data_IF_962438860883
#
_entry.id   IF_962438860883
#
_cell.length_a   1.000
_cell.length_b   1.000
_cell.length_c   1.000
_cell.angle_alpha   90.00
_cell.angle_beta   90.00
_cell.angle_gamma   90.00
#
_symmetry.space_group_name_H-M   'P 1'
#
loop_
_entity.id
_entity.type
_entity.pdbx_description
1 polymer ?
#
# COMPACT_ATOMS: atom_id res chain seq x y z
N UNK A 1 63.17 -2.57 -30.68
CA UNK A 1 62.76 -0.81 -30.48
C UNK A 1 61.42 -1.22 -30.49
N UNK A 2 61.26 -1.11 -28.53
CA UNK A 2 59.74 -1.85 -28.38
C UNK A 2 59.05 -0.07 -28.48
N UNK A 3 57.41 0.25 -29.31
CA UNK A 3 56.95 0.79 -29.58
C UNK A 3 56.41 1.83 -28.49
N UNK A 4 56.14 2.35 -28.03
CA UNK A 4 56.02 3.16 -26.59
C UNK A 4 53.85 2.62 -26.84
N UNK A 5 53.93 1.64 -25.86
CA UNK A 5 52.27 1.36 -25.65
C UNK A 5 51.98 2.03 -25.37
N UNK A 6 50.37 3.30 -26.20
CA UNK A 6 49.99 4.12 -25.63
C UNK A 6 48.78 3.63 -24.76
N UNK A 7 48.94 4.00 -23.14
CA UNK A 7 47.72 3.14 -22.16
C UNK A 7 47.01 5.05 -21.91
N UNK A 8 45.70 4.34 -21.21
CA UNK A 8 44.84 5.75 -20.88
C UNK A 8 45.53 6.85 -20.13
N UNK A 9 46.79 6.46 -18.78
CA UNK A 9 47.49 7.80 -18.02
C UNK A 9 48.25 8.44 -19.57
N UNK A 10 48.48 7.86 -20.18
CA UNK A 10 49.57 8.67 -21.29
C UNK A 10 48.96 9.21 -22.72
N UNK A 11 47.58 8.81 -22.63
CA UNK A 11 46.73 9.30 -23.69
C UNK A 11 46.66 10.83 -23.85
N UNK A 12 46.24 11.54 -22.68
CA UNK A 12 46.16 12.90 -22.91
C UNK A 12 47.09 13.88 -23.41
N UNK A 13 48.54 13.30 -23.06
CA UNK A 13 49.35 14.20 -23.33
C UNK A 13 50.08 14.05 -24.56
N UNK A 14 49.66 12.32 -25.99
CA UNK A 14 49.88 11.69 -26.83
C UNK A 14 48.72 13.06 -27.67
N UNK A 15 47.80 12.72 -27.04
CA UNK A 15 46.49 13.59 -27.86
C UNK A 15 46.87 15.24 -28.36
N UNK A 16 47.30 15.75 -26.85
CA UNK A 16 48.28 16.90 -27.04
C UNK A 16 49.21 17.22 -28.05
N UNK A 17 50.13 16.31 -27.95
CA UNK A 17 51.10 16.57 -28.92
C UNK A 17 50.89 16.15 -30.17
N UNK A 18 49.80 15.31 -30.45
CA UNK A 18 49.29 15.21 -31.93
C UNK A 18 48.84 16.30 -32.29
N UNK A 19 48.11 16.98 -31.79
CA UNK A 19 47.49 18.69 -32.23
C UNK A 19 48.22 19.30 -32.44
N UNK A 20 49.42 19.69 -31.59
CA UNK A 20 50.46 20.42 -31.72
C UNK A 20 51.25 20.30 -33.25
N UNK A 21 51.06 18.95 -33.54
CA UNK A 21 51.91 18.33 -34.51
C UNK A 21 51.40 18.94 -36.07
N UNK A 22 50.01 18.62 -35.32
CA UNK A 22 49.28 19.23 -36.74
C UNK A 22 48.59 20.04 -37.33
N UNK A 23 48.81 21.39 -36.56
CA UNK A 23 48.13 22.59 -36.35
C UNK A 23 46.58 22.79 -35.85
N UNK A 24 46.60 21.42 -35.31
CA UNK A 24 44.89 20.97 -34.67
C UNK A 24 45.19 22.00 -33.17
N UNK A 25 43.66 22.33 -33.14
CA UNK A 25 43.20 23.03 -31.43
C UNK A 25 42.53 21.50 -30.98
N UNK A 26 43.01 22.04 -29.36
CA UNK A 26 42.10 21.23 -28.26
C UNK A 26 41.46 22.17 -27.81
N UNK A 27 39.53 21.60 -27.90
CA UNK A 27 38.57 22.37 -26.92
C UNK A 27 38.27 21.33 -26.15
N UNK A 28 37.53 21.85 -25.18
CA UNK A 28 36.65 20.69 -24.00
C UNK A 28 35.50 20.25 -24.58
N UNK A 29 35.14 18.75 -24.40
CA UNK A 29 34.33 18.40 -24.69
C UNK A 29 32.96 18.95 -25.45
N UNK A 30 32.29 18.30 -26.36
CA UNK A 30 31.33 18.54 -26.43
C UNK A 30 30.12 17.92 -25.23
N UNK A 31 29.34 18.22 -24.95
CA UNK A 31 28.07 17.43 -24.16
C UNK A 31 27.25 16.34 -24.84
N UNK A 32 28.11 15.04 -24.71
CA UNK A 32 27.72 13.96 -25.58
C UNK A 32 25.97 13.55 -25.77
N UNK A 33 25.45 14.37 -24.55
CA UNK A 33 24.43 13.80 -23.96
C UNK A 33 22.96 14.10 -24.93
N UNK A 34 23.38 14.93 -26.55
CA UNK A 34 22.42 15.79 -26.77
C UNK A 34 22.55 15.89 -27.98
N UNK A 35 23.49 14.53 -28.75
CA UNK A 35 23.61 14.55 -30.26
C UNK A 35 23.17 13.57 -30.35
N UNK A 36 21.59 13.88 -31.61
CA UNK A 36 21.21 12.50 -32.10
C UNK A 36 21.62 11.82 -33.61
N UNK A 37 23.23 13.16 -34.03
CA UNK A 37 24.31 12.08 -35.15
C UNK A 37 26.07 12.23 -34.18
N UNK A 38 25.77 10.90 -33.64
CA UNK A 38 27.48 10.70 -33.42
C UNK A 38 27.44 9.29 -33.93
N UNK A 39 28.76 9.08 -34.19
CA UNK A 39 29.06 7.83 -34.04
C UNK A 39 30.36 7.65 -33.26
N UNK A 40 30.51 6.46 -32.25
CA UNK A 40 30.82 6.11 -31.51
C UNK A 40 32.07 4.91 -32.29
N UNK A 41 33.40 5.10 -31.44
CA UNK A 41 34.64 3.68 -31.90
C UNK A 41 34.92 3.83 -30.89
N UNK A 42 35.24 2.63 -31.13
CA UNK A 42 35.98 1.70 -29.46
C UNK A 42 37.58 1.88 -29.57
N UNK A 43 38.92 1.17 -29.01
CA UNK A 43 40.30 1.44 -28.80
C UNK A 43 40.48 -0.25 -30.24
N UNK A 44 38.74 -0.83 -29.93
CA UNK A 44 39.03 -1.95 -30.66
C UNK A 44 38.98 -2.15 -32.37
N UNK A 45 37.76 -1.22 -32.63
CA UNK A 45 37.79 -0.85 -33.77
C UNK A 45 39.05 0.44 -34.32
N UNK A 46 39.42 0.99 -33.64
CA UNK A 46 40.15 1.68 -34.41
C UNK A 46 40.98 2.27 -33.53
N UNK A 47 42.64 2.30 -33.37
CA UNK A 47 43.02 2.84 -32.50
C UNK A 47 43.21 4.46 -32.45
N UNK A 48 43.75 5.05 -31.09
CA UNK A 48 43.83 6.12 -31.27
C UNK A 48 44.42 7.45 -32.42
N UNK A 49 45.70 6.88 -32.75
CA UNK A 49 46.71 7.28 -33.72
C UNK A 49 45.92 7.29 -35.31
N UNK A 50 44.83 6.21 -35.11
CA UNK A 50 44.35 6.03 -36.53
C UNK A 50 42.93 6.90 -36.46
N UNK A 51 42.33 7.45 -35.56
CA UNK A 51 41.33 8.01 -35.13
C UNK A 51 41.73 9.73 -35.51
N UNK A 52 43.07 9.92 -34.73
CA UNK A 52 43.49 11.60 -34.97
C UNK A 52 43.79 10.91 -36.39
N UNK A 53 44.56 10.70 -36.81
CA UNK A 53 44.62 10.26 -38.59
C UNK A 53 43.53 10.79 -39.34
N UNK A 54 42.63 10.37 -39.02
CA UNK A 54 41.02 10.04 -40.04
C UNK A 54 41.04 11.49 -40.17
N UNK A 55 40.26 11.95 -38.72
CA UNK A 55 40.29 13.77 -38.46
C UNK A 55 41.25 14.81 -39.39
N UNK A 56 42.51 14.57 -39.42
CA UNK A 56 43.31 15.29 -40.16
C UNK A 56 43.06 14.91 -41.71
N UNK A 57 42.75 13.50 -42.12
CA UNK A 57 42.51 13.46 -43.69
C UNK A 57 41.32 14.05 -44.20
N UNK A 58 40.17 14.41 -42.85
CA UNK A 58 39.41 14.75 -43.36
C UNK A 58 39.55 16.25 -42.99
N UNK A 59 40.33 16.83 -43.17
CA UNK A 59 40.93 18.52 -42.89
C UNK A 59 40.21 19.32 -41.83
N UNK A 60 40.04 18.05 -40.31
CA UNK A 60 39.46 18.83 -39.47
C UNK A 60 40.88 19.12 -38.57
N UNK A 61 40.49 20.35 -38.02
CA UNK A 61 41.56 21.19 -37.04
C UNK A 61 41.06 21.33 -35.82
N UNK A 62 40.16 20.87 -35.54
CA UNK A 62 39.77 21.04 -34.42
C UNK A 62 39.30 19.93 -33.29
N UNK A 63 39.86 18.95 -32.61
CA UNK A 63 39.55 17.90 -31.40
C UNK A 63 38.54 18.20 -30.11
N UNK A 64 38.30 17.83 -29.63
CA UNK A 64 37.20 18.23 -28.56
C UNK A 64 37.68 16.82 -27.37
N UNK A 65 38.35 16.88 -26.43
CA UNK A 65 38.94 16.29 -25.32
C UNK A 65 37.83 16.49 -24.01
N UNK A 66 37.84 15.14 -23.41
CA UNK A 66 37.06 14.88 -22.38
C UNK A 66 37.96 14.17 -21.70
N UNK A 67 38.78 14.10 -20.19
CA UNK A 67 39.47 13.69 -19.29
C UNK A 67 38.63 13.63 -18.28
N UNK A 68 38.50 12.26 -17.67
CA UNK A 68 37.70 11.85 -16.18
C UNK A 68 39.02 11.33 -15.46
N UNK A 69 39.26 12.07 -14.85
CA UNK A 69 40.12 11.46 -13.35
C UNK A 69 39.31 11.22 -12.37
N UNK A 70 39.71 9.96 -11.90
CA UNK A 70 38.87 9.26 -10.55
C UNK A 70 38.96 10.05 -9.28
N UNK A 71 37.83 10.37 -8.77
CA UNK A 71 37.85 10.69 -7.02
C UNK A 71 37.39 9.43 -6.41
N UNK A 72 37.88 9.31 -5.25
CA UNK A 72 37.45 7.82 -4.80
C UNK A 72 36.05 8.37 -3.82
N UNK A 73 35.97 9.34 -3.63
CA UNK A 73 35.24 10.32 -2.57
C UNK A 73 33.97 9.92 -3.54
N UNK A 74 34.32 10.74 -4.41
CA UNK A 74 32.66 11.31 -5.41
C UNK A 74 32.03 9.54 -6.24
N UNK A 75 33.05 9.05 -6.59
CA UNK A 75 32.66 7.82 -6.96
C UNK A 75 32.37 6.69 -6.17
N UNK A 76 33.10 6.52 -4.73
CA UNK A 76 31.99 5.84 -3.98
C UNK A 76 30.73 6.45 -3.43
N UNK A 77 31.05 7.64 -3.04
CA UNK A 77 30.14 7.66 -2.16
C UNK A 77 28.61 7.73 -3.36
N UNK A 78 28.81 8.34 -4.00
CA UNK A 78 26.87 8.08 -4.86
C UNK A 78 26.48 6.42 -4.92
N UNK A 79 27.52 5.78 -4.71
CA UNK A 79 26.99 4.34 -4.24
C UNK A 79 26.58 4.18 -2.60
N UNK A 80 26.66 4.93 -1.74
CA UNK A 80 26.23 5.19 -0.54
C UNK A 80 25.31 6.34 -0.52
N UNK A 81 24.67 7.02 -1.32
CA UNK A 81 23.69 8.01 -0.82
C UNK A 81 22.65 7.70 -1.56
N UNK A 82 21.38 7.41 -0.17
CA UNK A 82 20.02 7.07 -0.17
C UNK A 82 19.42 7.80 -1.22
N UNK A 83 18.85 6.87 -1.95
CA UNK A 83 18.58 7.76 -3.54
C UNK A 83 17.19 8.97 -2.91
N UNK A 84 17.20 10.24 -3.05
CA UNK A 84 17.13 11.64 -2.47
C UNK A 84 15.77 11.73 -3.38
N UNK A 85 15.03 10.53 -3.90
CA UNK A 85 13.81 10.86 -4.55
C UNK A 85 12.66 10.03 -4.52
N UNK A 86 12.65 9.55 -3.36
CA UNK A 86 11.02 8.60 -2.65
C UNK A 86 10.78 9.75 -2.11
N UNK A 87 10.21 11.12 -1.86
CA UNK A 87 9.43 11.39 -0.87
C UNK A 87 8.04 10.30 -0.42
N UNK A 88 8.74 9.75 0.67
CA UNK A 88 7.93 9.54 2.13
C UNK A 88 8.32 9.00 3.18
N UNK A 89 7.79 9.57 4.06
CA UNK A 89 8.40 8.17 5.42
C UNK A 89 9.40 8.46 5.86
N UNK A 90 10.34 9.35 6.48
CA UNK A 90 11.53 9.41 7.79
C UNK A 90 11.48 7.47 7.70
N UNK A 91 12.67 7.52 6.50
CA UNK A 91 13.56 6.29 7.11
C UNK A 91 14.30 6.55 7.94
N UNK A 92 14.40 6.06 9.03
CA UNK A 92 15.05 6.29 10.14
C UNK A 92 16.33 5.62 9.78
N UNK A 93 17.60 6.02 9.96
CA UNK A 93 18.74 5.74 10.46
C UNK A 93 19.30 4.29 10.65
N UNK A 94 18.50 3.41 9.78
CA UNK A 94 18.75 1.74 10.09
C UNK A 94 19.83 1.71 9.34
N UNK A 95 21.14 1.67 10.04
CA UNK A 95 22.67 1.33 9.82
C UNK A 95 22.32 0.17 8.08
N UNK A 96 23.43 0.73 7.27
CA UNK A 96 23.24 -0.11 5.86
C UNK A 96 23.41 -1.62 6.64
N UNK A 97 23.07 -2.62 5.71
CA UNK A 97 24.04 -3.89 6.26
C UNK A 97 25.04 -4.11 6.21
N UNK A 98 25.98 -4.82 7.61
CA UNK A 98 26.71 -4.85 7.99
C UNK A 98 27.69 -5.56 6.80
N UNK A 99 27.38 -6.24 5.78
CA UNK A 99 28.10 -6.77 4.38
C UNK A 99 27.98 -5.73 3.84
N UNK A 100 27.22 -4.85 3.24
CA UNK A 100 27.09 -3.97 2.39
C UNK A 100 28.17 -2.85 2.59
N UNK A 101 28.23 -2.36 4.04
CA UNK A 101 28.78 -1.13 4.50
C UNK A 101 30.82 -2.05 4.22
N UNK A 102 30.63 -3.41 4.78
CA UNK A 102 32.27 -4.08 4.95
C UNK A 102 32.53 -4.48 3.22
N UNK A 103 31.58 -4.29 1.92
CA UNK A 103 31.94 -3.99 0.90
C UNK A 103 32.35 -2.87 0.25
N UNK A 104 31.89 -1.71 0.60
CA UNK A 104 31.93 -0.63 0.75
C UNK A 104 33.37 0.18 1.15
N UNK A 105 33.78 -0.56 2.24
CA UNK A 105 35.06 -0.32 2.59
C UNK A 105 36.24 -0.89 2.07
N UNK A 106 35.69 -2.28 1.36
CA UNK A 106 36.87 -2.99 0.77
C UNK A 106 36.74 -2.38 -0.13
N UNK A 107 36.03 -2.06 -1.52
CA UNK A 107 36.08 -1.25 -2.80
C UNK A 107 36.66 0.17 -2.38
N UNK A 108 36.49 1.16 -1.26
CA UNK A 108 37.42 2.22 -1.24
C UNK A 108 38.81 1.70 -0.89
N UNK A 109 38.87 0.66 -0.63
CA UNK A 109 40.26 0.21 0.06
C UNK A 109 41.35 0.08 -1.54
N UNK A 110 40.39 -0.79 -2.10
CA UNK A 110 40.98 -0.90 -3.21
C UNK A 110 41.41 0.23 -4.29
N UNK A 111 40.16 1.02 -4.16
CA UNK A 111 39.99 2.64 -4.97
C UNK A 111 41.19 3.40 -4.71
N UNK A 112 41.54 3.43 -3.47
CA UNK A 112 42.98 4.31 -2.99
C UNK A 112 43.87 4.61 -4.21
N UNK A 113 44.89 3.66 -4.62
CA UNK A 113 45.81 3.75 -4.75
C UNK A 113 45.17 4.24 -6.56
N UNK A 114 44.15 4.57 -7.24
CA UNK A 114 43.62 5.17 -8.52
C UNK A 114 43.24 6.05 -8.42
N UNK A 115 43.25 6.76 -7.43
CA UNK A 115 42.81 8.53 -7.01
C UNK A 115 43.66 9.23 -7.71
N UNK A 116 43.25 10.55 -8.01
CA UNK A 116 43.24 11.64 -9.27
C UNK A 116 44.08 10.24 -10.42
N UNK A 117 44.22 9.32 -10.96
CA UNK A 117 44.50 8.77 -12.17
C UNK A 117 43.43 9.08 -13.47
N UNK A 118 43.83 8.98 -14.37
CA UNK A 118 42.81 9.35 -15.58
C UNK A 118 42.05 7.53 -16.04
N UNK A 119 40.69 7.91 -15.54
CA UNK A 119 39.64 6.55 -15.55
C UNK A 119 39.32 6.69 -17.51
N UNK A 120 38.89 7.47 -17.81
CA UNK A 120 38.42 7.54 -19.13
C UNK A 120 38.71 8.90 -19.82
N UNK A 121 39.54 8.78 -20.77
CA UNK A 121 39.71 9.58 -21.99
C UNK A 121 38.85 9.28 -22.96
N UNK A 122 37.99 10.86 -23.18
CA UNK A 122 37.38 10.85 -24.95
C UNK A 122 37.76 11.67 -25.63
N UNK A 123 37.63 11.66 -26.76
CA UNK A 123 38.46 12.28 -28.23
C UNK A 123 37.11 12.41 -29.08
N UNK A 124 36.97 13.69 -29.46
CA UNK A 124 35.86 13.82 -30.46
C UNK A 124 36.54 14.80 -31.43
N UNK A 125 35.82 14.16 -32.79
CA UNK A 125 35.74 15.91 -33.92
C UNK A 125 34.60 15.89 -35.23
N UNK A 126 34.39 16.54 -35.33
CA UNK A 126 32.96 17.04 -36.33
C UNK A 126 33.29 17.20 -37.87
N UNK A 127 32.58 16.14 -38.47
CA UNK A 127 32.57 16.08 -39.86
C UNK A 127 31.74 15.76 -40.48
N UNK A 128 30.91 16.76 -41.70
CA UNK A 128 30.10 16.34 -42.54
C UNK A 128 28.82 16.31 -41.53
N UNK A 129 28.70 17.22 -40.26
CA UNK A 129 27.89 17.64 -39.38
C UNK A 129 27.44 16.32 -38.78
N UNK A 130 28.36 15.16 -38.19
CA UNK A 130 28.38 14.11 -37.48
C UNK A 130 29.62 14.11 -36.43
N UNK A 131 29.20 14.17 -35.42
CA UNK A 131 30.32 13.73 -34.54
C UNK A 131 31.16 12.62 -34.28
N UNK A 132 32.23 12.31 -34.51
CA UNK A 132 33.16 11.40 -34.37
C UNK A 132 33.58 11.14 -32.71
N UNK A 133 33.32 10.05 -32.35
CA UNK A 133 33.59 10.00 -30.70
C UNK A 133 34.75 8.59 -30.78
N UNK A 134 35.50 8.76 -29.71
CA UNK A 134 36.54 7.73 -29.72
C UNK A 134 36.94 7.88 -28.25
N UNK A 135 36.60 6.72 -27.42
CA UNK A 135 36.90 6.61 -25.81
C UNK A 135 37.03 5.55 -25.37
N UNK A 136 38.33 5.78 -24.77
CA UNK A 136 39.33 4.57 -24.04
C UNK A 136 38.75 4.79 -22.44
N UNK A 137 38.88 3.91 -21.89
CA UNK A 137 38.63 3.72 -20.37
C UNK A 137 39.89 2.65 -19.65
N UNK A 138 40.15 2.87 -18.66
CA UNK A 138 41.32 2.05 -17.50
C UNK A 138 40.24 0.99 -17.61
N UNK A 139 41.29 -0.12 -17.80
CA UNK A 139 40.65 -1.82 -17.18
C UNK A 139 40.28 -1.46 -15.93
N UNK A 140 40.97 -1.25 -15.02
CA UNK A 140 40.67 -0.87 -13.60
C UNK A 140 39.66 -0.42 -13.11
N UNK A 141 39.42 1.04 -13.73
CA UNK A 141 37.70 1.57 -13.64
C UNK A 141 36.80 0.81 -14.42
N UNK A 142 36.71 0.31 -15.19
CA UNK A 142 35.81 -0.58 -15.28
C UNK A 142 35.47 -2.06 -13.95
N UNK A 143 36.62 -2.44 -13.97
CA UNK A 143 36.56 -3.72 -13.16
C UNK A 143 36.15 -2.92 -11.76
N UNK A 144 36.85 -1.74 -11.26
CA UNK A 144 35.78 -1.05 -9.89
C UNK A 144 34.38 -0.90 -9.85
N UNK A 145 34.26 -0.55 -11.35
CA UNK A 145 32.68 -0.02 -11.64
C UNK A 145 31.47 -1.06 -11.08
N UNK A 146 32.00 -2.91 -11.87
CA UNK A 146 31.54 -3.45 -11.82
C UNK A 146 31.39 -4.35 -10.31
N UNK A 147 32.31 -4.20 -9.51
CA UNK A 147 32.41 -4.21 -8.31
C UNK A 147 31.25 -3.49 -7.43
N UNK A 148 31.27 -1.96 -7.69
CA UNK A 148 30.38 -1.06 -7.16
C UNK A 148 28.65 -1.75 -7.64
N UNK A 149 28.98 -1.93 -8.51
CA UNK A 149 27.15 -2.47 -9.32
C UNK A 149 26.73 -3.35 -8.87
N UNK A 150 27.52 -4.94 -8.25
CA UNK A 150 26.91 -5.83 -7.60
C UNK A 150 26.98 -5.27 -6.31
N UNK A 151 27.47 -4.32 -5.63
CA UNK A 151 27.25 -3.47 -4.01
C UNK A 151 25.89 -3.16 -3.72
N UNK A 152 25.24 -2.43 -4.97
CA UNK A 152 24.08 -1.53 -5.68
C UNK A 152 23.35 -2.98 -5.53
N UNK A 153 23.39 -3.75 -6.25
CA UNK A 153 22.64 -5.20 -6.57
C UNK A 153 21.67 -5.97 -5.25
N UNK A 154 23.37 -6.33 -4.36
CA UNK A 154 22.92 -6.50 -3.00
C UNK A 154 22.05 -5.59 -2.07
N UNK A 155 22.48 -4.39 -1.98
CA UNK A 155 21.91 -3.39 -1.16
C UNK A 155 20.31 -3.37 -1.69
N UNK A 156 20.07 -3.53 -2.97
CA UNK A 156 18.87 -3.21 -3.62
C UNK A 156 17.66 -4.60 -3.20
N UNK A 157 18.36 -5.85 -3.23
CA UNK A 157 17.94 -6.78 -2.88
C UNK A 157 17.44 -6.93 -1.63
N UNK A 158 18.19 -6.67 -0.66
CA UNK A 158 18.26 -6.54 0.71
C UNK A 158 17.24 -5.53 1.08
N UNK A 159 17.22 -4.08 0.59
CA UNK A 159 15.78 -3.27 0.53
C UNK A 159 14.40 -3.76 0.78
N UNK A 160 14.88 -4.70 -0.87
CA UNK A 160 13.50 -5.15 -1.84
C UNK A 160 13.12 -6.45 -0.25
N UNK A 161 13.91 -6.96 -0.02
CA UNK A 161 13.38 -8.38 1.68
C UNK A 161 12.65 -7.55 2.29
N UNK A 162 13.50 -6.58 2.57
CA UNK A 162 13.30 -6.03 3.73
C UNK A 162 11.55 -5.31 3.76
N UNK A 163 10.61 -4.79 2.69
CA UNK A 163 9.79 -4.45 2.60
C UNK A 163 9.08 -5.34 2.35
N UNK A 164 9.50 -6.38 1.70
CA UNK A 164 8.30 -7.88 1.36
C UNK A 164 8.20 -7.93 2.88
N UNK A 165 8.83 -8.23 3.56
CA UNK A 165 8.82 -8.54 4.88
C UNK A 165 7.58 -7.65 5.66
N UNK A 166 8.42 -6.03 5.89
CA UNK A 166 7.23 -5.29 6.82
C UNK A 166 5.48 -5.47 5.83
N UNK A 167 5.71 -5.21 4.57
CA UNK A 167 4.38 -5.51 3.87
C UNK A 167 3.58 -7.03 4.07
N UNK A 168 4.20 -8.21 4.39
CA UNK A 168 4.02 -9.26 4.84
C UNK A 168 3.42 -8.97 6.09
N UNK A 169 4.06 -8.66 6.94
CA UNK A 169 3.89 -8.45 8.56
C UNK A 169 2.37 -7.52 8.86
N UNK A 170 2.24 -6.34 7.87
CA UNK A 170 1.13 -5.90 7.87
C UNK A 170 -0.10 -5.97 7.37
N UNK A 171 -0.11 -7.07 6.41
CA UNK A 171 -1.02 -8.23 6.20
C UNK A 171 -1.96 -8.97 6.74
N UNK A 172 -0.72 -9.99 7.59
CA UNK A 172 -1.23 -10.53 8.37
C UNK A 172 -1.48 -10.21 10.17
N UNK A 173 -1.09 -8.93 10.39
CA UNK A 173 -1.47 -7.99 11.33
C UNK A 173 -3.01 -7.35 10.40
N UNK A 174 -3.18 -7.29 9.39
CA UNK A 174 -4.85 -6.58 8.96
C UNK A 174 -5.44 -7.88 8.66
N UNK A 175 -5.63 -9.27 8.66
CA UNK A 175 -5.84 -10.04 8.55
C UNK A 175 -6.40 -10.76 9.57
N UNK A 176 -5.80 -10.64 10.85
CA UNK A 176 -5.64 -10.71 12.15
C UNK A 176 -6.87 -9.69 12.76
N UNK A 177 -6.74 -8.62 12.59
CA UNK A 177 -7.70 -7.98 13.09
C UNK A 177 -9.00 -7.77 12.07
N UNK A 178 -8.95 -8.32 11.10
CA UNK A 178 -10.89 -8.63 10.38
C UNK A 178 -11.33 -9.58 11.13
N UNK A 179 -10.30 -10.79 11.13
CA UNK A 179 -10.85 -12.18 11.76
C UNK A 179 -11.43 -12.07 13.24
N UNK A 180 -10.10 -11.11 14.15
CA UNK A 180 -11.30 -10.53 15.56
C UNK A 180 -12.40 -9.75 15.39
N UNK A 181 -12.63 -8.49 14.22
CA UNK A 181 -13.76 -7.80 14.19
C UNK A 181 -14.91 -8.84 13.82
N UNK A 182 -14.48 -9.91 13.32
CA UNK A 182 -15.57 -10.90 12.58
C UNK A 182 -16.29 -12.03 13.69
N UNK A 183 -15.09 -12.61 14.66
CA UNK A 183 -15.56 -13.14 15.84
C UNK A 183 -16.09 -12.59 16.53
N UNK A 184 -15.85 -10.89 16.96
CA UNK A 184 -16.34 -9.82 18.01
C UNK A 184 -18.03 -9.75 17.42
N UNK A 185 -17.72 -9.36 15.84
CA UNK A 185 -19.71 -9.55 15.75
C UNK A 185 -20.84 -10.48 15.61
N UNK A 186 -20.02 -11.81 15.46
CA UNK A 186 -20.36 -12.63 15.05
C UNK A 186 -21.26 -12.98 17.11
N UNK A 187 -20.16 -12.69 17.90
CA UNK A 187 -20.39 -12.93 19.48
C UNK A 187 -21.54 -11.89 19.43
N UNK A 188 -21.56 -11.19 19.48
CA UNK A 188 -22.38 -9.52 19.69
C UNK A 188 -23.40 -9.84 19.03
N UNK A 189 -23.74 -10.17 17.77
CA UNK A 189 -25.22 -10.71 17.11
C UNK A 189 -26.13 -12.06 17.38
N UNK A 190 -25.60 -12.67 18.12
CA UNK A 190 -25.73 -14.02 18.84
C UNK A 190 -26.39 -13.80 20.44
N UNK A 191 -26.04 -12.69 20.80
CA UNK A 191 -26.39 -12.01 22.04
C UNK A 191 -27.97 -11.81 22.25
N UNK A 192 -29.24 -11.95 23.14
CA UNK A 192 -30.46 -11.64 22.95
C UNK A 192 -30.59 -10.06 23.45
N UNK A 193 -29.69 -10.07 24.50
CA UNK A 193 -29.71 -8.47 25.06
C UNK A 193 -29.14 -7.20 24.22
N UNK A 194 -28.37 -7.76 22.96
CA UNK A 194 -27.87 -6.76 22.10
C UNK A 194 -28.98 -7.05 20.87
N UNK A 195 -29.67 -7.98 20.64
CA UNK A 195 -30.80 -8.18 19.53
C UNK A 195 -31.47 -7.21 20.23
N UNK A 196 -32.14 -7.37 21.70
CA UNK A 196 -33.64 -6.59 22.02
C UNK A 196 -33.11 -4.97 22.09
N UNK A 197 -31.67 -4.46 22.71
CA UNK A 197 -31.45 -3.47 22.41
C UNK A 197 -32.17 -2.08 21.10
N UNK A 198 -32.88 -0.81 21.67
CA UNK A 198 -33.33 -0.27 20.81
C UNK A 198 -32.61 0.73 20.16
N UNK A 199 -30.94 1.25 21.12
CA UNK A 199 -30.39 2.44 20.63
C UNK A 199 -29.20 1.46 20.14
N UNK A 200 -28.33 2.61 19.53
CA UNK A 200 -26.73 2.62 19.35
C UNK A 200 -26.26 2.57 20.72
N UNK A 201 -26.85 3.22 21.52
CA UNK A 201 -25.68 3.72 22.62
C UNK A 201 -25.63 2.68 23.29
N UNK A 202 -26.88 1.97 23.88
CA UNK A 202 -26.96 0.40 24.46
C UNK A 202 -26.38 -0.48 24.24
N UNK A 203 -26.57 -0.93 22.56
CA UNK A 203 -25.58 -1.79 21.71
C UNK A 203 -23.85 -1.51 22.28
N UNK A 204 -23.74 -0.29 22.05
CA UNK A 204 -21.81 -0.25 22.24
C UNK A 204 -21.84 -0.63 24.48
N UNK A 205 -22.92 0.20 25.07
CA UNK A 205 -22.51 -0.01 26.26
C UNK A 205 -22.51 -2.31 26.42
N UNK A 206 -23.35 -2.64 25.89
CA UNK A 206 -23.00 -3.90 25.92
C UNK A 206 -21.97 -4.77 24.87
N UNK A 207 -21.36 -4.13 24.27
CA UNK A 207 -20.50 -4.87 23.31
C UNK A 207 -19.46 -4.47 24.05
N UNK A 208 -18.95 -2.81 25.06
CA UNK A 208 -17.50 -2.58 25.79
C UNK A 208 -18.13 -3.36 27.08
N UNK A 209 -19.14 -3.94 27.76
CA UNK A 209 -19.16 -4.69 28.39
C UNK A 209 -18.55 -5.94 28.50
N UNK A 210 -19.24 -6.41 26.82
CA UNK A 210 -18.63 -7.95 26.85
C UNK A 210 -17.46 -7.80 26.24
N UNK A 211 -16.29 -6.98 25.73
CA UNK A 211 -15.20 -6.81 25.42
C UNK A 211 -14.64 -5.74 25.80
N UNK A 212 -14.13 -5.87 26.94
CA UNK A 212 -13.47 -4.59 27.60
C UNK A 212 -12.08 -4.43 27.15
N UNK A 213 -11.99 -3.34 27.32
CA UNK A 213 -10.34 -2.45 26.75
C UNK A 213 -9.10 -3.38 27.64
N UNK A 214 -8.53 -4.42 26.56
CA UNK A 214 -6.85 -5.03 27.03
C UNK A 214 -6.46 -4.02 28.08
N UNK A 215 -5.79 -4.02 29.57
CA UNK A 215 -5.10 -2.75 29.98
C UNK A 215 -3.46 -2.66 29.39
N UNK A 216 -3.29 -3.93 28.86
CA UNK A 216 -1.91 -3.20 27.43
C UNK A 216 -2.26 -3.31 26.69
N UNK A 217 -3.38 -2.68 25.71
CA UNK A 217 -3.69 -2.48 24.72
C UNK A 217 -3.47 -0.86 24.14
N UNK A 218 -2.95 -0.83 22.42
CA UNK A 218 -3.33 0.27 22.16
C UNK A 218 -4.68 0.93 21.94
N UNK A 219 -5.24 2.40 22.89
CA UNK A 219 -6.89 1.95 23.05
C UNK A 219 -7.66 2.68 21.73
N UNK A 220 -6.47 3.06 20.39
CA UNK A 220 -6.92 3.22 19.21
C UNK A 220 -7.35 1.63 18.68
N UNK A 221 -6.38 1.29 18.56
CA UNK A 221 -6.89 -0.51 18.01
C UNK A 221 -7.62 -0.81 18.10
N UNK A 222 -8.01 -0.93 19.71
CA UNK A 222 -9.33 -1.66 20.42
C UNK A 222 -10.69 -0.88 19.67
N UNK A 223 -10.38 0.31 20.16
CA UNK A 223 -11.55 0.66 19.52
C UNK A 223 -12.45 1.14 18.46
N UNK A 224 -11.07 1.12 17.42
CA UNK A 224 -11.18 0.88 16.20
C UNK A 224 -12.41 -0.47 15.62
N UNK A 225 -11.16 -1.69 16.13
CA UNK A 225 -12.02 -3.13 16.00
C UNK A 225 -12.86 -3.34 16.89
N UNK A 226 -13.64 -2.60 17.83
CA UNK A 226 -15.32 -2.42 18.46
C UNK A 226 -15.81 -1.73 17.56
N UNK A 227 -15.83 -0.90 17.20
CA UNK A 227 -16.42 0.18 16.65
C UNK A 227 -17.06 -0.39 14.88
N UNK A 228 -16.39 -1.51 14.57
CA UNK A 228 -16.37 -1.84 12.93
C UNK A 228 -17.39 -3.60 13.67
N UNK A 229 -16.89 -3.41 14.70
CA UNK A 229 -17.85 -5.18 15.01
C UNK A 229 -18.91 -4.76 15.07
N UNK A 230 -18.95 -3.65 16.19
CA UNK A 230 -20.65 -3.20 16.07
C UNK A 230 -21.49 -2.77 14.89
N UNK A 231 -20.60 -2.26 14.52
CA UNK A 231 -21.42 -1.82 12.67
C UNK A 231 -22.06 -3.45 12.18
N UNK A 232 -20.97 -3.90 11.74
CA UNK A 232 -21.08 -5.64 11.33
C UNK A 232 -22.60 -6.33 11.87
N UNK A 233 -22.14 -6.30 13.71
CA UNK A 233 -23.39 -6.63 14.29
C UNK A 233 -24.49 -6.45 14.09
N UNK A 234 -24.64 -5.13 13.91
CA UNK A 234 -25.65 -4.62 13.63
C UNK A 234 -26.39 -4.48 12.53
N UNK A 235 -25.95 -4.28 11.58
CA UNK A 235 -26.09 -4.79 10.25
C UNK A 235 -26.80 -6.44 9.94
N UNK A 236 -25.86 -7.34 10.69
CA UNK A 236 -26.66 -8.92 11.43
C UNK A 236 -27.55 -8.81 11.49
N UNK A 237 -28.13 -8.50 12.89
CA UNK A 237 -29.26 -7.91 13.23
C UNK A 237 -30.43 -7.65 12.54
N UNK A 238 -30.02 -6.48 12.17
CA UNK A 238 -31.37 -5.63 11.16
C UNK A 238 -31.68 -6.66 10.40
N UNK A 239 -30.67 -7.08 9.23
CA UNK A 239 -31.18 -8.63 8.16
C UNK A 239 -31.89 -9.72 9.13
N UNK A 240 -31.27 -10.12 10.07
CA UNK A 240 -31.94 -11.53 10.36
C UNK A 240 -33.70 -10.88 11.02
N UNK A 241 -33.56 -9.76 11.60
CA UNK A 241 -34.88 -9.47 12.16
C UNK A 241 -35.74 -9.19 10.99
N UNK A 242 -35.08 -8.65 9.62
CA UNK A 242 -36.19 -8.48 8.35
C UNK A 242 -36.86 -9.79 8.27
N UNK A 243 -35.71 -10.52 8.16
CA UNK A 243 -36.16 -12.17 7.85
C UNK A 243 -37.43 -12.57 8.87
N UNK A 244 -37.32 -12.42 10.12
CA UNK A 244 -37.88 -13.45 11.35
C UNK A 244 -39.19 -12.74 10.98
N UNK A 245 -39.10 -10.97 10.85
CA UNK A 245 -40.88 -10.44 10.88
C UNK A 245 -41.53 -10.36 9.27
N UNK A 246 -40.71 -10.96 8.19
CA UNK A 246 -41.50 -10.86 6.94
C UNK A 246 -41.72 -12.14 6.96
N UNK A 247 -41.22 -13.24 7.88
CA UNK A 247 -42.31 -14.74 7.68
C UNK A 247 -43.28 -14.45 8.69
N UNK A 248 -43.37 -13.88 9.50
CA UNK A 248 -44.26 -13.41 10.60
C UNK A 248 -45.13 -12.87 9.90
N UNK A 249 -45.56 -11.55 9.11
CA UNK A 249 -46.25 -11.29 8.38
C UNK A 249 -46.64 -11.86 7.63
N UNK A 250 -46.62 -13.22 6.78
CA UNK A 250 -47.55 -14.12 5.82
C UNK A 250 -47.82 -15.32 6.86
N UNK A 251 -47.71 -15.05 8.27
CA UNK A 251 -48.77 -16.26 9.31
C UNK A 251 -49.11 -15.67 10.17
N UNK A 252 -49.70 -14.28 9.98
CA UNK A 252 -50.04 -13.00 11.23
C UNK A 252 -51.31 -13.58 11.81
N UNK A 253 -52.10 -14.71 10.74
CA UNK A 253 -53.41 -15.65 11.47
C UNK A 253 -53.16 -16.40 12.57
N UNK A 254 -51.91 -17.50 12.01
CA UNK A 254 -51.67 -18.54 13.35
C UNK A 254 -51.20 -17.57 14.36
N UNK A 255 -50.45 -16.67 14.54
CA UNK A 255 -49.96 -16.06 15.37
C UNK A 255 -50.71 -15.13 16.03
N UNK A 256 -51.82 -14.64 15.26
CA UNK A 256 -53.12 -14.16 16.35
C UNK A 256 -53.46 -15.15 16.82
N UNK A 257 -53.74 -16.46 16.72
CA UNK A 257 -54.43 -17.46 17.68
C UNK A 257 -53.76 -17.91 18.44
N UNK A 258 -52.43 -17.77 18.29
CA UNK A 258 -51.94 -18.45 19.40
C UNK A 258 -51.58 -17.38 20.45
N UNK A 259 -51.28 -15.72 20.21
CA UNK A 259 -51.66 -15.16 21.14
C UNK A 259 -52.57 -15.17 21.90
N UNK A 260 -54.21 -14.95 21.43
CA UNK A 260 -55.21 -15.52 22.12
C UNK A 260 -55.02 -16.45 23.35
N UNK A 261 -54.47 -17.93 22.53
CA UNK A 261 -54.34 -19.09 23.13
C UNK A 261 -53.41 -18.62 24.33
N UNK A 262 -52.56 -17.61 24.38
CA UNK A 262 -51.50 -17.51 25.29
C UNK A 262 -52.35 -16.52 26.16
N UNK A 263 -53.32 -16.27 26.35
CA UNK A 263 -54.13 -15.23 27.69
C UNK A 263 -52.90 -14.30 27.94
N UNK A 264 -52.10 -13.64 27.34
CA UNK A 264 -51.18 -12.37 27.35
C UNK A 264 -52.03 -10.89 27.37
N UNK A 265 -53.27 -11.08 26.66
CA UNK A 265 -53.80 -9.74 26.36
C UNK A 265 -55.07 -9.70 27.22
N UNK A 266 -55.25 -10.47 28.52
CA UNK A 266 -56.30 -10.62 29.13
C UNK A 266 -56.27 -9.85 30.41
N UNK A 267 -55.54 -9.39 30.51
CA UNK A 267 -55.07 -8.42 32.00
C UNK A 267 -54.80 -6.83 31.00
N UNK A 268 -55.22 -6.63 30.14
CA UNK A 268 -54.99 -5.31 29.33
C UNK A 268 -56.31 -4.39 28.96
N UNK A 269 -56.28 -3.66 29.95
CA UNK A 269 -57.80 -3.21 29.91
C UNK A 269 -58.01 -1.87 28.18
N UNK A 270 -56.73 -1.71 27.77
CA UNK A 270 -56.13 -0.67 26.69
C UNK A 270 -55.54 -0.86 25.20
N UNK A 271 -55.58 -0.03 24.32
CA UNK A 271 -55.29 0.07 23.31
C UNK A 271 -53.51 0.16 23.22
N UNK A 272 -52.74 0.85 24.19
CA UNK A 272 -51.69 0.66 24.52
C UNK A 272 -50.76 0.14 25.36
N UNK A 273 -51.73 -1.04 26.36
CA UNK A 273 -50.76 -1.82 27.27
C UNK A 273 -51.20 -3.14 25.87
N UNK A 274 -51.81 -3.80 25.14
CA UNK A 274 -52.57 -4.47 24.44
C UNK A 274 -51.07 -4.07 23.31
N UNK A 275 -50.72 -3.17 22.96
CA UNK A 275 -49.72 -3.27 21.75
C UNK A 275 -48.12 -3.59 22.58
N UNK A 276 -48.16 -2.91 23.97
CA UNK A 276 -46.75 -3.35 24.54
C UNK A 276 -47.06 -4.87 24.62
N UNK A 277 -47.40 -5.49 25.38
CA UNK A 277 -47.70 -6.65 25.34
C UNK A 277 -47.78 -7.85 23.78
N UNK A 278 -48.37 -7.15 22.88
CA UNK A 278 -47.99 -7.62 21.70
C UNK A 278 -46.81 -7.88 20.90
N UNK A 279 -46.00 -6.79 21.13
CA UNK A 279 -44.72 -6.09 21.00
C UNK A 279 -44.23 -7.45 22.13
N UNK A 280 -44.01 -7.33 22.84
CA UNK A 280 -43.37 -8.13 24.24
C UNK A 280 -43.64 -9.89 23.51
N UNK A 281 -44.90 -10.17 23.25
CA UNK A 281 -44.89 -11.63 22.72
C UNK A 281 -44.21 -11.97 21.23
N UNK A 282 -43.88 -10.65 19.94
CA UNK A 282 -43.75 -11.27 19.06
C UNK A 282 -41.89 -10.78 19.57
N UNK A 283 -41.64 -10.23 20.43
CA UNK A 283 -39.69 -10.17 21.11
C UNK A 283 -39.74 -11.87 20.82
N UNK A 284 -40.11 -12.02 21.98
CA UNK A 284 -40.01 -13.36 22.81
C UNK A 284 -39.92 -14.06 21.86
N UNK A 285 -41.16 -14.55 20.75
CA UNK A 285 -40.84 -15.12 20.17
C UNK A 285 -39.53 -15.20 18.61
N UNK A 286 -39.69 -14.40 18.64
CA UNK A 286 -38.48 -13.73 17.53
C UNK A 286 -37.01 -13.67 17.92
N UNK A 287 -36.73 -14.29 19.28
CA UNK A 287 -35.65 -14.37 20.10
C UNK A 287 -34.42 -13.16 20.14
N UNK A 288 -35.70 -12.03 20.39
CA UNK A 288 -35.44 -10.88 21.20
C UNK A 288 -35.05 -9.95 20.43
N UNK A 289 -35.54 -9.80 18.60
CA UNK A 289 -35.60 -8.81 17.77
C UNK A 289 -36.69 -7.89 18.09
N UNK A 290 -36.95 -6.38 18.53
CA UNK A 290 -38.15 -5.77 18.58
C UNK A 290 -38.61 -6.02 17.13
N UNK A 291 -40.18 -5.87 17.07
CA UNK A 291 -41.00 -5.76 16.33
C UNK A 291 -40.98 -4.91 15.47
N UNK A 292 -41.46 -4.09 14.38
CA UNK A 292 -41.88 -3.28 13.75
C UNK A 292 -43.10 -2.82 13.94
N UNK A 293 -43.70 -1.65 14.47
CA UNK A 293 -44.87 -0.95 14.64
C UNK A 293 -45.87 -1.65 13.93
N UNK A 294 -45.65 -1.46 12.33
CA UNK A 294 -46.62 -1.86 11.52
C UNK A 294 -47.17 -3.52 11.74
N UNK A 295 -46.00 -4.29 11.99
CA UNK A 295 -46.18 -5.64 12.29
C UNK A 295 -47.31 -5.82 13.43
N UNK A 296 -46.64 -5.27 14.40
CA UNK A 296 -47.66 -5.05 15.54
C UNK A 296 -49.02 -4.74 15.30
N UNK A 297 -49.14 -3.72 14.62
CA UNK A 297 -50.44 -3.10 14.15
C UNK A 297 -51.70 -4.36 13.31
N UNK A 298 -50.50 -4.85 12.14
CA UNK A 298 -51.16 -5.63 11.69
C UNK A 298 -51.95 -7.07 12.61
N UNK A 299 -51.14 -7.56 13.20
CA UNK A 299 -51.44 -8.43 13.66
C UNK A 299 -52.56 -8.28 15.23
N UNK A 300 -52.82 -6.87 15.35
CA UNK A 300 -54.20 -6.63 16.76
C UNK A 300 -55.43 -6.67 15.71
N UNK A 301 -55.38 -6.00 14.31
CA UNK A 301 -56.15 -6.08 13.37
C UNK A 301 -57.07 -7.39 13.08
N UNK A 302 -56.38 -8.31 13.40
CA UNK A 302 -56.97 -9.42 13.78
C UNK A 302 -58.13 -10.45 13.63
N UNK A 303 -58.99 -10.69 12.81
CA UNK A 303 -60.23 -10.65 13.68
C UNK A 303 -60.51 -11.64 14.86
N UNK A 304 -60.09 -12.46 15.60
CA UNK A 304 -59.90 -12.88 16.80
C UNK A 304 -59.41 -12.04 17.95
N UNK A 305 -58.30 -11.15 17.79
CA UNK A 305 -58.26 -10.38 18.51
C UNK A 305 -58.46 -9.02 18.93
N UNK A 306 -59.38 -8.50 17.74
CA UNK A 306 -60.73 -7.60 18.28
C UNK A 306 -61.03 -7.44 19.35
N UNK A 307 -61.54 -6.20 19.94
CA UNK A 307 -62.29 -6.54 21.33
C UNK A 307 -63.72 -6.77 20.84
N UNK A 308 -63.94 -7.63 21.33
CA UNK A 308 -65.80 -7.82 20.66
C UNK A 308 -66.02 -6.39 21.12
N UNK A 309 -66.46 -5.92 20.04
CA UNK A 309 -68.49 -5.24 19.86
C UNK A 309 -69.23 -6.08 20.54
N UNK A 310 -69.61 -5.77 21.95
CA UNK A 310 -70.32 -6.25 22.57
C UNK A 310 -71.95 -5.95 21.86
N UNK A 311 -72.74 -7.81 21.75
CA UNK A 311 -74.06 -6.94 21.12
C UNK A 311 -74.31 -6.69 21.68
N UNK A 312 -75.15 -5.57 21.23
CA UNK A 312 -76.04 -4.47 21.98
C UNK A 312 -77.54 -5.34 22.69
N UNK A 313 -77.46 -6.07 23.70
CA UNK A 313 -78.53 -6.62 24.63
C UNK A 313 -79.52 -5.36 24.31
N UNK A 314 -80.54 -5.62 23.03
CA UNK A 314 -81.71 -4.21 23.32
C UNK A 314 -82.65 -5.04 22.32
N UNK A 315 -84.25 -5.24 23.36
CA UNK A 315 -85.34 -5.67 22.74
C UNK A 315 -86.04 -7.09 22.99
N UNK A 316 -85.93 -7.79 23.97
CA UNK A 316 -87.08 -8.35 24.18
C UNK A 316 -87.74 -7.60 25.21
N UNK A 317 -89.14 -7.28 24.13
CA UNK A 317 -90.15 -6.68 25.24
C UNK A 317 -91.31 -7.08 24.45
N UNK A 318 -91.97 -8.27 25.09
CA UNK A 318 -93.03 -8.64 24.68
C UNK A 318 -94.03 -7.77 25.92
N UNK A 319 -95.39 -7.25 24.88
CA UNK A 319 -96.43 -6.62 25.71
C UNK A 319 -97.55 -7.99 25.92
N UNK A 320 -97.58 -7.98 27.43
CA UNK A 320 -98.92 -8.63 27.78
C UNK A 320 -100.43 -7.85 27.06
N UNK A 321 -101.33 -8.06 26.70
CA UNK A 321 -102.87 -8.41 27.17
C UNK A 321 -103.36 -9.10 26.45
#
# INVERSE_FOLDING_TARGET
>A
MDEPTVTVDNLPDFIKQWAADHDGFLLPALSASDSQYAVQLGPQDMGIEGFCHLASTLGVRVLYQDIDCFDVGEHVDCYTAPNVHTDSEKQEDKPLDDAVQQALTTIRTKARPYDGKTARVEVSFVHGAVAHIWEAVAPWYTALVAECDDVHVLQRSAQQEQYEDRHQARVAERQADEEQQATMAALLAERPDFRSAKNAGARREIAEHVFPKPQDSEDYRHSFRLNRALATAHAAVQAAARGVYAEYECRLDELAEELLVSGKLDQATGAGPRRILAADFLTERSGGYPPPGRTVTLLLARPPLKPGKAPSSSALSLPLT
#
